data_IF_572253152605
#
_entry.id   IF_572253152605
#
_cell.length_a   1.000
_cell.length_b   1.000
_cell.length_c   1.000
_cell.angle_alpha   90.00
_cell.angle_beta   90.00
_cell.angle_gamma   90.00
#
_symmetry.space_group_name_H-M   'P 1'
#
loop_
_entity.id
_entity.type
_entity.pdbx_description
1 polymer ?
#
# COMPACT_ATOMS: atom_id res chain seq x y z
N UNK A 1 83.96 40.09 -20.80
CA UNK A 1 84.73 38.28 -20.41
C UNK A 1 83.57 38.33 -19.67
N UNK A 2 83.10 37.02 -19.62
CA UNK A 2 82.05 35.67 -19.47
C UNK A 2 80.81 35.94 -20.03
N UNK A 3 80.37 35.04 -20.48
CA UNK A 3 79.14 34.24 -21.33
C UNK A 3 78.05 33.73 -19.98
N UNK A 4 76.86 33.80 -20.10
CA UNK A 4 76.26 32.71 -19.96
C UNK A 4 74.34 32.47 -20.82
N UNK A 5 74.65 31.21 -21.64
CA UNK A 5 73.44 31.36 -22.23
C UNK A 5 72.29 31.00 -21.37
N UNK A 6 71.02 30.99 -21.91
CA UNK A 6 69.90 30.45 -21.14
C UNK A 6 68.81 29.82 -22.86
N UNK A 7 69.02 28.83 -22.72
CA UNK A 7 67.44 28.16 -23.72
C UNK A 7 66.03 28.31 -22.44
N UNK A 8 64.63 28.30 -22.64
CA UNK A 8 64.66 26.62 -22.87
C UNK A 8 63.05 26.69 -23.29
N UNK A 9 62.29 25.81 -23.88
CA UNK A 9 61.10 25.22 -24.28
C UNK A 9 60.10 26.05 -24.74
N UNK A 10 60.08 25.48 -26.16
CA UNK A 10 58.31 25.90 -26.34
C UNK A 10 57.29 24.23 -26.25
N UNK A 11 56.48 24.83 -25.38
CA UNK A 11 55.32 24.08 -24.98
C UNK A 11 54.49 23.92 -25.73
N UNK A 12 54.36 22.64 -26.34
CA UNK A 12 53.38 22.21 -27.54
C UNK A 12 51.77 21.74 -26.91
N UNK A 13 50.93 22.79 -26.49
CA UNK A 13 49.65 22.46 -25.83
C UNK A 13 49.38 21.33 -26.65
N UNK A 14 49.10 20.33 -26.42
CA UNK A 14 47.97 19.14 -27.19
C UNK A 14 46.50 19.02 -26.88
N UNK A 15 45.88 19.71 -27.46
CA UNK A 15 43.84 19.89 -27.19
C UNK A 15 43.38 18.10 -27.14
N UNK A 16 43.41 17.83 -26.17
CA UNK A 16 42.48 16.55 -26.40
C UNK A 16 41.26 16.85 -26.38
N UNK A 17 40.66 16.64 -27.55
CA UNK A 17 39.02 16.23 -27.75
C UNK A 17 38.86 15.13 -26.68
N UNK A 18 37.93 15.86 -25.92
CA UNK A 18 37.38 15.09 -24.94
C UNK A 18 36.09 14.25 -25.98
N UNK A 19 35.93 13.22 -26.42
CA UNK A 19 34.57 12.85 -26.94
C UNK A 19 33.85 12.47 -25.39
N UNK A 20 32.93 13.13 -25.47
CA UNK A 20 32.16 12.87 -24.20
C UNK A 20 30.89 11.84 -24.77
N UNK A 21 30.54 10.84 -24.22
CA UNK A 21 29.82 9.98 -24.52
C UNK A 21 28.21 10.53 -24.55
N UNK A 22 27.61 9.85 -24.58
CA UNK A 22 26.15 10.67 -24.78
C UNK A 22 25.40 10.43 -23.54
N UNK A 23 25.25 11.44 -22.61
CA UNK A 23 24.39 11.04 -21.65
C UNK A 23 23.20 11.10 -21.65
N UNK A 24 22.72 9.85 -21.87
CA UNK A 24 21.57 9.60 -22.16
C UNK A 24 20.22 10.46 -21.45
N UNK A 25 19.80 11.74 -21.75
CA UNK A 25 19.30 12.21 -20.67
C UNK A 25 18.33 11.13 -20.14
N UNK A 26 18.07 11.80 -18.66
CA UNK A 26 16.80 11.14 -18.00
C UNK A 26 15.52 12.53 -17.36
N UNK A 27 15.12 12.14 -18.07
CA UNK A 27 14.04 13.30 -17.46
C UNK A 27 12.95 12.91 -16.67
N UNK A 28 12.43 13.88 -15.85
CA UNK A 28 11.22 12.92 -14.65
C UNK A 28 10.07 14.02 -14.46
N UNK A 29 9.68 14.36 -16.09
CA UNK A 29 8.53 14.95 -16.09
C UNK A 29 7.37 15.41 -14.67
N UNK A 30 6.40 16.27 -13.79
CA UNK A 30 5.35 16.04 -13.27
C UNK A 30 4.36 15.82 -14.02
N UNK A 31 3.38 14.76 -13.89
CA UNK A 31 2.64 14.24 -14.94
C UNK A 31 0.81 14.22 -14.25
N UNK A 32 0.33 15.22 -14.55
CA UNK A 32 -0.65 15.73 -13.77
C UNK A 32 -2.03 14.59 -14.38
N UNK A 33 -2.57 14.86 -13.46
CA UNK A 33 -4.48 13.56 -13.92
C UNK A 33 -5.31 14.84 -14.48
N UNK A 34 -5.35 14.43 -15.94
CA UNK A 34 -6.14 15.58 -16.57
C UNK A 34 -7.47 14.78 -17.23
N UNK A 35 -7.99 13.75 -16.75
CA UNK A 35 -9.08 12.98 -17.59
C UNK A 35 -9.21 11.76 -16.84
N UNK A 36 -10.60 11.38 -15.89
CA UNK A 36 -10.58 10.38 -15.69
C UNK A 36 -12.05 9.68 -15.98
N UNK A 37 -12.28 8.36 -16.44
CA UNK A 37 -13.48 7.57 -16.69
C UNK A 37 -13.65 6.50 -15.84
N UNK A 38 -14.49 6.64 -14.98
CA UNK A 38 -15.19 5.51 -14.25
C UNK A 38 -15.90 4.93 -14.64
N UNK A 39 -15.99 3.61 -14.54
CA UNK A 39 -16.51 2.36 -14.87
C UNK A 39 -17.08 1.37 -13.73
N UNK A 40 -17.81 0.93 -13.91
CA UNK A 40 -18.46 -0.21 -13.29
C UNK A 40 -17.36 -0.52 -11.59
N UNK A 41 -16.60 -1.34 -12.24
CA UNK A 41 -15.41 -1.83 -11.21
C UNK A 41 -14.33 -1.10 -11.86
N UNK A 42 -13.65 -0.80 -12.27
CA UNK A 42 -12.58 0.06 -12.76
C UNK A 42 -12.70 1.51 -12.99
N UNK A 43 -11.37 2.63 -12.85
CA UNK A 43 -11.39 3.89 -13.91
C UNK A 43 -10.15 3.24 -14.68
N UNK A 44 -10.56 4.22 -15.90
CA UNK A 44 -8.95 4.84 -16.67
C UNK A 44 -8.52 5.65 -16.95
N UNK A 45 -7.52 6.23 -15.87
CA UNK A 45 -6.72 7.44 -15.65
C UNK A 45 -6.26 7.89 -16.84
N UNK A 46 -6.53 8.71 -16.79
CA UNK A 46 -5.41 10.08 -18.01
C UNK A 46 -4.27 11.11 -17.52
N UNK A 47 -3.00 10.45 -17.71
CA UNK A 47 -2.08 11.53 -17.26
C UNK A 47 -1.47 12.16 -18.18
N UNK A 48 -1.42 13.73 -18.36
CA UNK A 48 -0.17 14.74 -19.04
C UNK A 48 0.83 15.12 -18.85
N UNK A 49 1.25 15.14 -19.70
CA UNK A 49 3.27 16.04 -18.75
C UNK A 49 3.72 16.82 -20.33
N UNK A 50 4.12 17.74 -20.17
CA UNK A 50 4.60 18.71 -21.25
C UNK A 50 6.06 19.04 -20.87
N UNK A 51 7.03 18.68 -21.80
CA UNK A 51 8.23 19.04 -21.48
C UNK A 51 9.12 19.14 -22.58
N UNK A 52 10.79 19.65 -22.34
CA UNK A 52 11.63 19.62 -23.51
C UNK A 52 12.63 18.34 -23.66
N UNK A 53 12.32 18.05 -24.52
CA UNK A 53 13.44 16.91 -24.69
C UNK A 53 14.58 17.13 -25.76
N UNK A 54 15.50 16.92 -25.11
CA UNK A 54 17.14 17.16 -26.36
C UNK A 54 16.99 15.71 -27.26
N UNK A 55 17.59 16.53 -28.42
CA UNK A 55 17.81 15.62 -29.86
C UNK A 55 18.83 14.54 -28.93
N UNK A 56 18.35 13.25 -30.22
CA UNK A 56 18.89 11.82 -29.25
C UNK A 56 18.10 10.83 -28.89
N UNK A 57 18.61 9.64 -28.19
CA UNK A 57 17.80 9.17 -27.38
C UNK A 57 17.82 9.91 -25.41
N UNK A 58 16.67 9.93 -25.21
CA UNK A 58 16.47 10.06 -23.73
C UNK A 58 14.71 8.94 -22.98
N UNK A 59 15.19 8.74 -21.90
CA UNK A 59 14.88 8.30 -21.19
C UNK A 59 13.35 8.99 -20.13
N UNK A 60 12.40 9.02 -20.25
CA UNK A 60 11.44 10.19 -19.62
C UNK A 60 10.96 9.15 -18.62
N UNK A 61 10.57 9.32 -17.17
CA UNK A 61 9.96 9.15 -15.84
C UNK A 61 8.83 9.30 -15.35
N UNK A 62 8.04 8.77 -15.22
CA UNK A 62 6.81 8.97 -15.03
C UNK A 62 6.77 8.64 -13.50
N UNK A 63 6.62 8.71 -12.61
CA UNK A 63 6.59 8.73 -10.94
C UNK A 63 5.76 8.96 -10.51
N UNK A 64 5.15 8.43 -9.17
CA UNK A 64 4.33 8.53 -8.15
C UNK A 64 2.88 7.61 -9.04
N UNK A 65 3.10 6.70 -9.15
CA UNK A 65 1.61 6.51 -9.89
C UNK A 65 1.31 5.39 -8.80
N UNK A 66 0.08 5.27 -8.99
CA UNK A 66 -0.86 4.09 -7.92
C UNK A 66 -0.26 2.42 -8.18
N UNK A 67 0.44 1.81 -6.90
CA UNK A 67 0.68 0.44 -6.83
C UNK A 67 -0.38 -0.60 -7.46
N UNK A 68 -2.01 0.12 -7.53
CA UNK A 68 -2.95 -0.54 -8.00
C UNK A 68 -2.89 -0.47 -9.85
N UNK A 69 -2.38 -0.32 -10.10
CA UNK A 69 -2.38 0.48 -11.92
C UNK A 69 -1.81 -1.34 -12.15
N UNK A 70 -2.96 -1.55 -13.44
CA UNK A 70 -2.76 -2.95 -14.07
C UNK A 70 -1.40 -2.50 -15.13
N UNK A 71 -0.30 -2.96 -15.44
CA UNK A 71 0.95 -3.23 -15.97
C UNK A 71 0.56 -3.22 -16.98
N UNK A 72 -0.42 -4.41 -17.63
CA UNK A 72 -1.07 -4.46 -18.92
C UNK A 72 -1.78 -3.44 -19.60
N UNK A 73 -2.53 -2.38 -18.74
CA UNK A 73 -3.11 -1.33 -19.44
C UNK A 73 -2.66 -0.21 -19.61
N UNK A 74 -1.10 0.29 -19.55
CA UNK A 74 -0.75 1.06 -19.82
C UNK A 74 -0.54 1.19 -21.38
N UNK A 75 -0.73 2.76 -21.48
CA UNK A 75 -0.43 3.22 -23.01
C UNK A 75 0.34 4.16 -23.08
N UNK A 76 0.60 4.63 -24.01
CA UNK A 76 1.40 5.96 -23.90
C UNK A 76 1.43 6.64 -25.40
N UNK A 77 0.97 7.82 -25.59
CA UNK A 77 1.10 8.33 -26.92
C UNK A 77 2.20 10.04 -26.74
N UNK A 78 2.26 10.48 -27.60
CA UNK A 78 3.57 11.40 -27.80
C UNK A 78 2.69 11.98 -28.72
N UNK A 79 2.59 13.53 -28.38
CA UNK A 79 2.48 14.97 -29.35
C UNK A 79 4.04 15.75 -29.53
N UNK A 80 4.34 15.93 -30.61
CA UNK A 80 5.55 17.19 -30.82
C UNK A 80 5.25 17.53 -31.81
N UNK A 81 6.06 19.13 -32.08
CA UNK A 81 6.02 19.88 -33.12
C UNK A 81 7.23 19.03 -34.19
N UNK A 82 7.76 18.20 -33.81
CA UNK A 82 9.31 17.28 -33.95
C UNK A 82 9.46 16.34 -34.56
N UNK A 83 9.48 15.05 -35.02
CA UNK A 83 9.53 13.59 -35.46
C UNK A 83 10.08 12.94 -34.18
N UNK A 84 9.27 12.26 -33.13
CA UNK A 84 9.99 11.98 -32.02
C UNK A 84 9.08 10.03 -32.26
N UNK A 85 10.00 9.32 -32.13
CA UNK A 85 9.66 8.02 -31.84
C UNK A 85 9.58 7.57 -30.58
N UNK A 86 8.89 6.93 -29.83
CA UNK A 86 8.54 6.13 -28.67
C UNK A 86 9.03 4.24 -29.33
N UNK A 87 10.53 4.53 -28.55
CA UNK A 87 10.87 3.06 -28.39
C UNK A 87 10.43 1.84 -27.88
N UNK A 88 10.30 2.33 -26.36
CA UNK A 88 9.88 1.05 -25.33
C UNK A 88 8.95 1.65 -24.44
N UNK A 89 8.40 1.32 -23.19
CA UNK A 89 7.52 1.56 -22.25
C UNK A 89 7.92 0.51 -21.15
N UNK A 90 8.26 0.89 -20.35
CA UNK A 90 8.40 -0.14 -18.93
C UNK A 90 8.17 0.30 -17.76
N UNK A 91 6.94 -0.59 -17.16
CA UNK A 91 6.22 -0.49 -15.56
C UNK A 91 7.21 -0.93 -14.78
N UNK A 92 7.70 -0.48 -13.87
CA UNK A 92 8.52 -0.70 -12.40
C UNK A 92 7.97 -0.13 -11.37
N UNK A 93 7.75 -1.38 -10.30
CA UNK A 93 7.81 -0.71 -8.64
C UNK A 93 9.24 0.13 -8.16
N UNK A 94 8.48 1.59 -8.28
CA UNK A 94 9.76 1.74 -6.94
C UNK A 94 9.34 2.09 -5.96
N UNK A 95 9.91 1.72 -4.91
CA UNK A 95 10.39 2.19 -3.02
C UNK A 95 10.82 3.43 -2.95
N UNK A 96 9.26 3.78 -2.50
CA UNK A 96 10.04 5.72 -2.05
C UNK A 96 10.65 5.67 -0.96
N UNK A 97 12.28 5.39 -1.21
CA UNK A 97 13.23 5.34 0.01
C UNK A 97 13.15 7.13 0.30
N UNK A 98 12.10 7.48 1.23
CA UNK A 98 11.87 8.80 1.57
C UNK A 98 11.34 8.80 2.85
N UNK A 99 12.06 8.87 4.45
CA UNK A 99 11.68 9.47 5.92
C UNK A 99 10.79 7.91 6.33
N UNK A 100 11.09 7.74 7.31
CA UNK A 100 9.97 7.27 8.34
C UNK A 100 9.24 8.61 8.75
N UNK A 101 7.94 8.23 8.01
CA UNK A 101 7.04 9.62 8.31
C UNK A 101 6.64 9.37 10.02
N UNK A 102 6.65 10.92 10.73
CA UNK A 102 6.92 10.79 12.00
C UNK A 102 5.95 9.72 13.00
N UNK A 103 4.53 9.43 11.81
CA UNK A 103 3.68 8.38 12.46
C UNK A 103 4.29 7.28 12.08
N UNK A 104 5.29 6.65 10.90
CA UNK A 104 5.51 5.28 11.04
C UNK A 104 6.69 5.38 12.60
N UNK A 105 7.51 6.31 12.50
CA UNK A 105 8.48 5.88 13.79
C UNK A 105 7.86 5.49 15.06
N UNK A 106 6.69 6.56 15.07
CA UNK A 106 5.46 6.43 16.62
C UNK A 106 5.16 4.69 16.73
N UNK A 107 4.68 4.37 15.28
CA UNK A 107 3.45 3.35 15.61
C UNK A 107 4.97 2.05 16.15
N UNK A 108 6.07 2.17 15.27
CA UNK A 108 7.13 1.41 15.43
C UNK A 108 7.86 1.41 16.91
N UNK A 109 7.41 2.58 17.43
CA UNK A 109 8.11 2.31 19.18
C UNK A 109 7.26 1.91 19.67
N UNK A 110 5.61 2.22 19.34
CA UNK A 110 4.35 1.88 19.84
C UNK A 110 4.38 -0.05 20.22
N UNK A 111 4.89 -0.83 18.71
CA UNK A 111 5.37 -2.02 18.42
C UNK A 111 5.89 -2.44 19.79
N UNK A 112 7.29 -1.51 19.76
CA UNK A 112 8.23 -2.23 20.41
C UNK A 112 8.09 -2.73 22.01
N UNK A 113 7.03 -1.14 22.13
CA UNK A 113 7.08 -0.80 23.88
C UNK A 113 5.66 -2.55 24.47
N UNK A 114 5.01 -2.61 23.40
CA UNK A 114 4.19 -3.73 23.06
C UNK A 114 4.60 -4.98 23.00
N UNK A 115 5.93 -5.62 22.37
CA UNK A 115 6.23 -6.28 22.55
C UNK A 115 7.21 -6.05 23.51
N UNK A 116 7.99 -5.44 23.96
CA UNK A 116 8.52 -5.32 25.35
C UNK A 116 7.47 -5.93 26.46
N UNK A 117 6.20 -5.46 26.71
CA UNK A 117 5.41 -6.20 27.51
C UNK A 117 5.03 -7.82 27.39
N UNK A 118 4.62 -8.00 26.36
CA UNK A 118 4.84 -9.38 25.71
C UNK A 118 5.36 -10.12 26.42
N UNK A 119 6.77 -10.15 26.41
CA UNK A 119 8.21 -10.62 27.00
C UNK A 119 8.27 -10.63 28.52
N UNK A 120 7.72 -9.62 29.13
CA UNK A 120 7.56 -9.66 30.56
C UNK A 120 6.69 -10.10 30.93
N UNK A 121 5.24 -10.78 30.18
CA UNK A 121 3.78 -11.35 30.94
C UNK A 121 4.38 -12.70 30.47
N UNK A 122 5.29 -12.80 29.20
CA UNK A 122 5.76 -14.42 28.90
C UNK A 122 6.26 -15.46 29.99
N UNK A 123 7.86 -14.12 30.48
CA UNK A 123 8.32 -14.37 31.85
C UNK A 123 7.73 -15.05 32.97
N UNK A 124 6.56 -14.15 32.97
CA UNK A 124 5.75 -14.64 34.54
C UNK A 124 4.77 -16.19 34.38
N UNK A 125 4.67 -16.01 33.12
CA UNK A 125 3.57 -17.31 32.82
C UNK A 125 5.07 -18.67 32.81
N UNK A 126 6.15 -18.38 32.54
CA UNK A 126 7.09 -19.36 32.84
C UNK A 126 7.40 -19.95 34.11
N UNK A 127 7.45 -18.69 35.54
CA UNK A 127 7.70 -18.61 36.64
C UNK A 127 6.57 -19.55 37.36
N UNK A 128 5.03 -19.15 36.43
CA UNK A 128 4.17 -19.85 37.26
C UNK A 128 4.00 -21.49 37.10
N UNK A 129 4.53 -21.66 35.27
CA UNK A 129 4.86 -22.75 35.06
C UNK A 129 5.39 -23.66 35.93
N UNK A 130 6.70 -22.98 36.37
CA UNK A 130 7.65 -23.62 37.34
C UNK A 130 7.35 -24.19 38.50
N UNK A 131 6.05 -22.79 39.22
CA UNK A 131 5.28 -23.37 40.24
C UNK A 131 4.84 -24.62 40.48
N UNK A 132 4.03 -24.74 39.11
CA UNK A 132 2.94 -25.62 38.59
C UNK A 132 3.65 -27.21 38.58
N UNK A 133 4.96 -27.31 38.46
CA UNK A 133 5.75 -28.51 38.09
C UNK A 133 5.85 -28.59 39.20
N UNK A 134 6.38 -27.67 40.08
CA UNK A 134 6.81 -27.91 41.70
C UNK A 134 6.02 -28.47 42.51
N UNK A 135 3.98 -27.84 42.39
CA UNK A 135 3.04 -28.63 43.05
C UNK A 135 3.05 -30.20 42.56
N UNK A 136 2.55 -30.48 41.07
CA UNK A 136 2.96 -31.42 40.76
C UNK A 136 3.65 -32.40 41.19
N UNK A 137 4.95 -31.85 41.46
CA UNK A 137 5.73 -33.21 41.92
C UNK A 137 5.90 -33.55 43.46
N UNK A 138 5.22 -32.17 44.17
CA UNK A 138 4.79 -32.56 45.66
C UNK A 138 3.57 -33.41 45.49
N UNK A 139 2.70 -33.85 44.85
CA UNK A 139 1.58 -34.28 44.82
C UNK A 139 2.06 -35.84 44.59
N UNK A 140 2.74 -35.73 43.62
CA UNK A 140 3.73 -37.45 43.63
C UNK A 140 4.49 -37.86 44.75
N UNK A 141 4.92 -36.56 45.19
CA UNK A 141 5.88 -37.59 46.22
C UNK A 141 5.21 -37.69 48.23
N UNK A 142 3.91 -37.08 47.76
CA UNK A 142 3.56 -37.35 49.27
C UNK A 142 2.75 -38.85 48.80
N UNK A 143 3.79 -39.85 49.78
CA UNK A 143 3.02 -41.39 49.71
C UNK A 143 4.50 -42.14 49.44
N UNK A 144 5.39 -41.65 49.40
CA UNK A 144 7.01 -42.34 48.98
C UNK A 144 7.50 -41.87 50.59
N UNK A 145 7.26 -41.94 51.47
CA UNK A 145 8.82 -41.48 52.65
C UNK A 145 8.61 -42.26 53.18
N UNK A 146 10.36 -43.11 53.75
CA UNK A 146 10.72 -43.54 54.45
C UNK A 146 10.58 -43.90 56.00
N UNK A 147 10.36 -42.65 56.16
CA UNK A 147 9.69 -42.82 57.64
C UNK A 147 8.08 -42.37 57.82
N UNK A 148 7.17 -42.91 57.19
CA UNK A 148 6.35 -42.63 57.19
C UNK A 148 5.51 -40.64 57.66
N UNK A 149 4.25 -40.80 56.89
CA UNK A 149 3.26 -39.44 57.56
C UNK A 149 3.09 -40.12 58.65
N UNK A 150 3.12 -39.86 59.93
CA UNK A 150 2.83 -40.64 61.45
C UNK A 150 1.38 -39.90 62.08
N UNK A 151 0.89 -38.68 61.68
CA UNK A 151 0.24 -37.79 62.12
C UNK A 151 -0.93 -37.18 60.63
N UNK A 152 -2.47 -37.97 60.95
CA UNK A 152 -3.35 -37.04 60.40
C UNK A 152 -3.35 -35.53 59.74
N UNK A 153 -3.02 -35.07 60.80
CA UNK A 153 -2.95 -33.74 61.18
C UNK A 153 -1.42 -33.00 59.80
N UNK A 154 -0.51 -33.32 59.95
CA UNK A 154 0.64 -33.35 59.32
C UNK A 154 0.13 -33.45 57.36
N UNK A 155 -0.94 -34.43 57.10
CA UNK A 155 -1.08 -34.62 55.94
C UNK A 155 -2.40 -34.26 55.37
N UNK A 156 -3.28 -33.17 56.39
CA UNK A 156 -4.24 -32.24 56.08
C UNK A 156 -3.46 -31.07 55.81
N UNK A 157 -2.17 -30.56 56.47
CA UNK A 157 -1.78 -29.43 56.00
C UNK A 157 -0.98 -29.47 55.25
N UNK A 158 -0.50 -30.30 54.51
CA UNK A 158 0.52 -30.33 53.23
C UNK A 158 -0.72 -30.50 52.14
N UNK A 159 -2.09 -31.07 52.12
CA UNK A 159 -2.98 -30.92 51.45
C UNK A 159 -3.72 -29.59 51.40
N UNK A 160 -3.36 -29.25 52.32
CA UNK A 160 -4.30 -27.62 51.99
C UNK A 160 -3.27 -26.67 51.63
N UNK A 161 -1.77 -26.85 51.83
CA UNK A 161 -0.75 -26.06 51.21
C UNK A 161 -0.63 -26.02 49.76
N UNK A 162 -0.80 -27.50 49.48
CA UNK A 162 -0.83 -27.96 47.60
C UNK A 162 -2.01 -27.41 46.98
N UNK A 163 -3.35 -27.39 47.55
CA UNK A 163 -4.80 -27.16 47.35
C UNK A 163 -4.61 -25.57 47.09
N UNK A 164 -3.95 -24.76 48.02
CA UNK A 164 -4.14 -23.37 48.14
C UNK A 164 -3.25 -22.76 46.82
N UNK A 165 -2.02 -23.46 46.67
CA UNK A 165 -0.89 -23.50 45.90
C UNK A 165 -1.38 -23.70 44.04
N UNK A 166 -1.84 -24.70 44.02
CA UNK A 166 -2.49 -24.69 42.62
C UNK A 166 -3.67 -23.99 42.37
N UNK A 167 -4.51 -23.19 43.18
CA UNK A 167 -5.59 -22.61 43.11
C UNK A 167 -4.81 -21.66 42.91
N UNK A 168 -4.03 -20.75 43.59
CA UNK A 168 -3.82 -19.49 43.29
C UNK A 168 -2.59 -19.52 41.79
N UNK A 169 -1.86 -20.79 41.30
CA UNK A 169 -1.43 -20.60 40.24
C UNK A 169 -2.41 -20.45 39.24
N UNK A 170 -3.56 -21.43 38.96
CA UNK A 170 -4.65 -21.64 38.43
C UNK A 170 -5.27 -20.45 37.77
N UNK A 171 -5.34 -19.39 39.13
CA UNK A 171 -6.10 -18.20 38.94
C UNK A 171 -5.31 -17.28 38.42
N UNK A 172 -3.51 -17.41 38.86
CA UNK A 172 -2.72 -16.36 38.01
C UNK A 172 -2.32 -16.64 36.27
N UNK A 173 -2.88 -17.73 36.36
CA UNK A 173 -2.72 -17.86 34.99
C UNK A 173 -3.84 -17.67 34.07
N UNK A 174 -4.83 -17.83 34.53
CA UNK A 174 -6.35 -17.20 33.70
C UNK A 174 -5.92 -15.75 33.59
N UNK A 175 -5.46 -15.09 34.37
CA UNK A 175 -5.55 -13.58 34.22
C UNK A 175 -3.89 -13.24 33.77
N UNK A 176 -2.94 -13.91 33.40
CA UNK A 176 -2.06 -13.88 32.55
C UNK A 176 -2.24 -14.05 31.21
N UNK A 177 -3.02 -15.18 31.12
CA UNK A 177 -3.49 -15.53 29.88
C UNK A 177 -4.59 -14.12 28.66
N UNK A 178 -5.76 -14.12 29.76
CA UNK A 178 -6.00 -12.38 29.62
C UNK A 178 -5.56 -11.41 29.29
N UNK A 179 -4.34 -10.91 29.32
CA UNK A 179 -3.83 -10.37 29.40
C UNK A 179 -2.61 -9.99 28.24
N UNK A 180 -2.37 -11.48 27.91
CA UNK A 180 -1.53 -12.12 26.70
C UNK A 180 -2.30 -11.52 25.39
N UNK A 181 -3.80 -12.44 25.58
CA UNK A 181 -4.37 -12.17 24.26
C UNK A 181 -5.03 -10.58 23.74
N UNK A 182 -5.20 -9.90 24.94
CA UNK A 182 -5.64 -8.56 24.55
C UNK A 182 -4.06 -7.95 24.12
N UNK A 183 -2.73 -8.12 24.83
CA UNK A 183 -1.95 -7.18 24.30
C UNK A 183 -1.31 -7.93 22.86
N UNK A 184 -1.99 -9.31 22.85
CA UNK A 184 -1.91 -9.72 21.13
C UNK A 184 -2.37 -9.03 20.20
N UNK A 185 -3.41 -8.56 20.02
CA UNK A 185 -4.79 -7.87 19.35
C UNK A 185 -3.94 -6.47 19.24
N UNK A 186 -3.64 -5.93 20.15
CA UNK A 186 -3.36 -4.43 20.27
C UNK A 186 -1.41 -4.87 19.73
N UNK A 187 -0.35 -5.70 19.51
CA UNK A 187 0.45 -6.08 18.38
C UNK A 187 0.12 -6.19 16.90
N UNK A 188 -1.24 -7.11 17.22
CA UNK A 188 -1.79 -7.00 15.64
C UNK A 188 -2.25 -5.89 14.61
N UNK A 189 -2.91 -5.41 15.93
CA UNK A 189 -3.49 -3.89 15.46
C UNK A 189 -2.23 -3.04 14.96
N UNK A 190 -1.41 -2.50 15.53
CA UNK A 190 -0.18 -2.13 15.50
C UNK A 190 1.00 -2.49 13.99
N UNK A 191 0.89 -3.91 13.91
CA UNK A 191 1.44 -4.56 12.64
C UNK A 191 0.63 -4.41 11.41
N UNK A 192 -1.06 -4.22 11.70
CA UNK A 192 -1.69 -3.76 10.47
C UNK A 192 -1.39 -2.29 10.27
N UNK A 193 -1.16 -1.47 11.10
CA UNK A 193 -1.30 -0.09 10.62
C UNK A 193 0.04 0.10 9.98
N UNK A 194 1.11 -0.52 10.57
CA UNK A 194 2.26 -0.54 10.13
C UNK A 194 2.54 -0.60 8.25
N UNK A 195 2.17 -1.71 8.55
CA UNK A 195 1.76 -2.49 6.95
C UNK A 195 0.93 -1.88 5.92
N UNK A 196 0.09 -1.12 6.80
CA UNK A 196 -0.83 0.07 5.80
C UNK A 196 0.09 1.66 5.38
N UNK A 197 0.86 1.86 6.19
CA UNK A 197 2.00 2.71 6.61
C UNK A 197 2.85 2.39 5.46
N UNK A 198 3.57 1.25 5.05
CA UNK A 198 4.38 0.65 4.18
C UNK A 198 4.00 0.39 2.74
N UNK A 199 2.80 0.32 3.05
CA UNK A 199 2.54 -0.02 0.95
C UNK A 199 2.08 1.42 0.47
N UNK A 200 1.71 2.67 1.12
CA UNK A 200 1.85 4.01 1.45
C UNK A 200 3.38 4.55 0.60
N UNK A 201 4.31 3.66 0.30
CA UNK A 201 5.67 3.75 0.18
C UNK A 201 5.84 2.73 -0.93
N UNK A 202 5.49 2.24 -1.79
CA UNK A 202 5.55 1.83 -2.94
C UNK A 202 4.71 2.45 -3.87
N UNK A 203 5.37 2.58 -4.78
CA UNK A 203 4.83 3.47 -6.41
C UNK A 203 5.64 2.67 -7.00
N UNK A 204 4.41 2.82 -8.35
CA UNK A 204 4.90 2.19 -9.57
C UNK A 204 5.26 3.46 -10.67
N UNK A 205 6.53 3.37 -11.29
CA UNK A 205 6.91 4.32 -12.46
C UNK A 205 6.93 3.54 -13.65
N UNK A 206 7.03 4.36 -14.66
CA UNK A 206 6.72 4.43 -16.01
C UNK A 206 8.26 4.55 -16.69
N UNK A 207 8.93 3.97 -17.15
CA UNK A 207 10.45 4.37 -18.16
C UNK A 207 9.76 4.27 -19.78
N UNK A 208 9.97 5.40 -20.43
CA UNK A 208 9.55 5.49 -21.90
C UNK A 208 11.19 6.35 -22.75
N UNK A 209 11.43 5.23 -23.28
CA UNK A 209 12.46 5.36 -24.19
C UNK A 209 12.33 6.43 -25.36
N UNK A 210 12.33 7.41 -25.33
CA UNK A 210 11.92 8.44 -26.74
C UNK A 210 13.58 8.73 -27.39
N UNK A 211 13.03 9.28 -29.16
CA UNK A 211 14.35 9.57 -29.59
C UNK A 211 13.88 10.38 -30.62
N UNK A 212 14.09 11.69 -30.55
CA UNK A 212 14.10 12.49 -30.84
C UNK A 212 15.19 13.05 -31.97
N UNK A 213 14.94 14.00 -33.66
CA UNK A 213 15.44 13.85 -34.16
C UNK A 213 16.51 14.95 -33.88
N UNK A 214 15.74 16.32 -33.37
CA UNK A 214 15.81 17.62 -32.73
C UNK A 214 15.20 17.74 -31.54
N UNK A 215 15.73 18.83 -30.73
CA UNK A 215 15.34 19.33 -29.20
C UNK A 215 13.88 20.12 -29.69
N UNK A 216 12.84 19.54 -28.95
CA UNK A 216 11.54 19.71 -28.96
C UNK A 216 10.67 19.75 -27.59
N UNK A 217 9.40 20.68 -27.69
CA UNK A 217 8.31 20.41 -26.82
C UNK A 217 7.95 18.76 -26.92
N UNK A 218 7.88 17.80 -26.26
CA UNK A 218 6.74 17.10 -26.24
C UNK A 218 5.60 16.71 -24.63
N UNK A 219 4.71 16.89 -25.54
CA UNK A 219 3.67 16.67 -24.36
C UNK A 219 3.27 14.82 -24.51
N UNK A 220 3.56 14.15 -23.15
CA UNK A 220 3.26 12.77 -23.08
C UNK A 220 1.63 12.60 -22.67
N UNK A 221 1.41 11.97 -23.33
CA UNK A 221 -0.34 11.25 -22.64
C UNK A 221 -0.11 10.03 -21.92
N UNK A 222 -0.19 9.60 -21.37
CA UNK A 222 -0.06 8.52 -20.50
C UNK A 222 -1.68 7.84 -20.05
N UNK A 223 -1.57 6.67 -20.74
CA UNK A 223 -3.58 6.18 -19.73
C UNK A 223 -3.18 4.65 -19.22
N UNK A 224 -3.43 4.55 -18.29
CA UNK A 224 -3.84 3.11 -17.63
C UNK A 224 -4.98 2.73 -16.75
N UNK A 225 -5.36 1.80 -16.56
CA UNK A 225 -6.66 1.03 -15.59
C UNK A 225 -5.95 1.04 -14.18
N UNK A 226 -7.12 1.09 -13.44
CA UNK A 226 -7.29 0.98 -12.07
C UNK A 226 -8.39 0.50 -11.59
N UNK A 227 -7.98 -0.70 -10.35
CA UNK A 227 -9.46 -1.40 -10.46
C UNK A 227 -9.83 -0.75 -9.15
N UNK A 228 -9.52 -0.12 -8.18
CA UNK A 228 -9.92 0.06 -7.04
C UNK A 228 -10.80 1.70 -7.17
N UNK A 229 -11.67 1.67 -8.18
CA UNK A 229 -12.70 2.57 -8.51
C UNK A 229 -13.55 2.00 -8.95
N UNK A 230 -15.30 2.98 -8.54
CA UNK A 230 -16.38 2.23 -9.14
C UNK A 230 -17.62 3.69 -9.39
N UNK A 231 -18.18 3.26 -10.10
CA UNK A 231 -19.68 4.20 -9.88
C UNK A 231 -21.14 3.40 -10.25
N UNK A 232 -21.68 3.79 -9.35
CA UNK A 232 -23.22 3.57 -9.45
C UNK A 232 -24.31 4.70 -9.43
N UNK A 233 -25.33 4.31 -10.63
CA UNK A 233 -26.49 5.00 -10.61
C UNK A 233 -27.13 5.52 -9.50
N UNK A 234 -27.76 6.59 -9.06
CA UNK A 234 -28.36 7.26 -7.96
C UNK A 234 -29.71 7.35 -8.96
N UNK A 235 -31.06 7.60 -8.59
CA UNK A 235 -32.18 7.84 -9.24
C UNK A 235 -32.95 8.21 -7.99
N UNK A 236 -33.32 9.65 -8.02
CA UNK A 236 -34.14 10.25 -7.05
C UNK A 236 -35.47 11.00 -7.88
N UNK A 237 -36.79 10.20 -7.73
CA UNK A 237 -37.55 10.34 -8.29
C UNK A 237 -39.46 11.16 -7.04
N UNK A 238 -39.52 12.54 -8.12
CA UNK A 238 -39.66 13.43 -7.56
C UNK A 238 -41.44 13.47 -7.98
N UNK A 239 -42.73 12.98 -7.47
CA UNK A 239 -44.04 13.63 -7.89
C UNK A 239 -44.56 14.79 -7.72
N UNK A 240 -44.79 15.35 -8.26
CA UNK A 240 -45.75 16.56 -8.05
C UNK A 240 -47.13 16.20 -8.34
N UNK A 241 -48.39 15.87 -7.37
CA UNK A 241 -49.50 15.35 -7.97
C UNK A 241 -50.42 16.29 -8.43
N UNK A 242 -50.35 17.81 -8.18
CA UNK A 242 -51.27 18.41 -8.89
C UNK A 242 -51.26 18.93 -10.35
N UNK A 243 -50.30 18.33 -10.97
CA UNK A 243 -50.39 18.81 -12.25
C UNK A 243 -50.07 16.91 -12.89
N UNK A 244 -49.85 16.10 -12.25
CA UNK A 244 -49.47 14.39 -12.70
C UNK A 244 -48.28 14.65 -13.50
N UNK A 245 -47.27 15.60 -12.74
CA UNK A 245 -45.61 15.22 -12.97
C UNK A 245 -44.99 14.62 -12.06
N UNK A 246 -43.84 13.68 -13.14
CA UNK A 246 -42.69 13.32 -12.30
C UNK A 246 -41.25 13.82 -12.28
N UNK A 247 -40.46 14.75 -12.10
CA UNK A 247 -39.06 14.78 -11.68
C UNK A 247 -38.18 13.36 -11.71
N UNK A 248 -37.68 12.99 -12.71
CA UNK A 248 -36.33 11.80 -12.34
C UNK A 248 -34.95 12.77 -12.52
N UNK A 249 -34.27 12.66 -11.69
CA UNK A 249 -32.91 13.08 -11.18
C UNK A 249 -32.16 12.04 -11.49
N UNK A 250 -31.09 12.17 -12.22
CA UNK A 250 -30.39 10.82 -12.68
C UNK A 250 -28.93 11.22 -11.96
N UNK A 251 -28.32 10.61 -10.91
CA UNK A 251 -27.12 11.32 -10.32
C UNK A 251 -26.34 10.09 -10.43
N UNK A 252 -24.66 10.34 -10.26
CA UNK A 252 -24.00 8.98 -10.35
C UNK A 252 -22.90 9.34 -8.93
N UNK A 253 -23.19 8.33 -8.15
CA UNK A 253 -22.05 8.06 -7.21
C UNK A 253 -20.91 7.50 -7.48
N UNK A 254 -19.57 8.06 -7.18
CA UNK A 254 -18.38 7.38 -7.51
C UNK A 254 -17.62 7.32 -6.10
N UNK A 255 -17.27 6.04 -6.22
CA UNK A 255 -16.10 5.35 -5.22
C UNK A 255 -14.85 5.57 -5.26
N UNK A 256 -14.08 5.64 -4.81
CA UNK A 256 -12.40 5.66 -5.03
C UNK A 256 -11.66 5.37 -4.05
N UNK A 257 -10.49 4.28 -4.49
CA UNK A 257 -9.73 4.20 -3.33
C UNK A 257 -8.41 4.00 -4.15
N UNK A 258 -7.84 4.30 -4.99
CA UNK A 258 -6.70 4.30 -5.59
C UNK A 258 -5.70 5.01 -5.35
N UNK A 259 -6.30 5.80 -4.03
CA UNK A 259 -4.65 6.69 -3.59
C UNK A 259 -4.16 7.89 -4.89
N UNK A 260 -5.37 8.19 -5.31
CA UNK A 260 -4.27 9.25 -6.41
C UNK A 260 -5.31 10.70 -6.11
N UNK A 261 -5.22 11.67 -6.37
CA UNK A 261 -6.17 13.20 -6.18
C UNK A 261 -6.79 13.24 -7.52
N UNK A 262 -8.10 13.31 -7.88
CA UNK A 262 -8.52 14.09 -8.76
C UNK A 262 -9.44 14.98 -8.65
N UNK A 263 -8.34 16.30 -8.48
CA UNK A 263 -8.72 17.73 -7.74
C UNK A 263 -8.76 17.97 -9.18
N UNK A 264 -9.87 19.11 -9.71
CA UNK A 264 -10.02 19.98 -11.11
C UNK A 264 -9.73 18.99 -12.57
N UNK A 265 -10.17 17.95 -12.19
CA UNK A 265 -9.87 16.78 -13.65
C UNK A 265 -11.40 16.79 -13.75
N UNK A 266 -10.76 16.17 -15.86
CA UNK A 266 -12.58 16.01 -16.16
C UNK A 266 -12.90 14.37 -15.95
N UNK A 267 -13.73 14.65 -15.39
CA UNK A 267 -14.82 13.38 -14.40
C UNK A 267 -15.77 12.96 -15.72
N UNK A 268 -15.71 11.47 -16.05
CA UNK A 268 -17.01 10.98 -16.64
C UNK A 268 -17.33 9.67 -16.31
N UNK A 269 -18.06 9.36 -16.46
CA UNK A 269 -18.86 8.05 -15.73
C UNK A 269 -19.09 7.25 -17.12
N UNK A 270 -19.14 5.79 -17.14
CA UNK A 270 -19.54 5.10 -18.14
C UNK A 270 -20.24 3.66 -17.47
N UNK A 271 -21.10 3.43 -18.45
CA UNK A 271 -22.01 2.17 -18.05
C UNK A 271 -21.66 1.01 -18.91
N UNK A 272 -20.34 1.28 -20.18
CA UNK A 272 -19.62 -0.09 -21.12
C UNK A 272 -18.79 -0.54 -19.84
N UNK A 273 -18.80 -1.56 -20.05
CA UNK A 273 -17.53 -2.99 -19.71
C UNK A 273 -16.52 -3.32 -20.31
N UNK A 274 -15.82 -2.20 -20.62
CA UNK A 274 -14.47 -2.40 -21.05
C UNK A 274 -13.57 -3.67 -21.55
N UNK A 275 -13.87 -4.47 -22.47
CA UNK A 275 -13.59 -5.78 -22.88
C UNK A 275 -15.07 -6.82 -22.62
N UNK A 276 -15.60 -6.42 -22.20
CA UNK A 276 -16.73 -7.28 -22.56
C UNK A 276 -17.30 -7.27 -24.14
N UNK A 277 -16.53 -8.88 -24.55
CA UNK A 277 -17.57 -8.86 -26.05
C UNK A 277 -19.27 -8.31 -25.60
N UNK A 278 -19.58 -7.78 -26.58
CA UNK A 278 -20.70 -6.66 -26.87
C UNK A 278 -22.04 -8.44 -26.92
N UNK A 279 -22.07 -9.42 -26.62
CA UNK A 279 -23.24 -9.99 -26.64
C UNK A 279 -24.05 -8.94 -25.99
N UNK A 280 -25.86 -9.45 -26.60
CA UNK A 280 -26.59 -8.56 -26.11
C UNK A 280 -27.18 -9.49 -25.04
N UNK A 281 -27.32 -9.00 -23.51
CA UNK A 281 -28.13 -10.22 -22.70
C UNK A 281 -29.63 -10.08 -22.92
N UNK A 282 -30.20 -11.17 -22.73
CA UNK A 282 -31.72 -11.62 -23.16
C UNK A 282 -32.07 -10.52 -21.93
N UNK A 283 -33.18 -9.72 -22.56
CA UNK A 283 -33.65 -8.81 -21.10
C UNK A 283 -34.94 -9.50 -21.11
N UNK A 284 -34.98 -9.58 -19.47
CA UNK A 284 -36.08 -10.34 -18.32
C UNK A 284 -37.43 -9.19 -18.93
N UNK A 285 -38.61 -8.98 -18.95
CA UNK A 285 -39.77 -7.87 -18.78
C UNK A 285 -40.09 -7.92 -17.17
N UNK A 286 -39.98 -6.53 -16.71
CA UNK A 286 -40.93 -6.81 -15.37
C UNK A 286 -41.93 -6.18 -15.65
N UNK A 287 -42.89 -6.92 -15.06
CA UNK A 287 -44.48 -6.97 -14.79
C UNK A 287 -44.59 -5.98 -13.57
N UNK A 288 -45.43 -4.90 -14.22
CA UNK A 288 -45.83 -3.94 -13.06
C UNK A 288 -47.48 -4.91 -12.71
N UNK A 289 -47.59 -5.44 -11.54
CA UNK A 289 -49.24 -6.31 -11.24
C UNK A 289 -49.82 -5.17 -10.25
N UNK A 290 -50.86 -4.41 -10.88
CA UNK A 290 -51.82 -3.83 -9.67
C UNK A 290 -51.96 -4.99 -8.56
N UNK A 291 -52.59 -4.39 -7.48
CA UNK A 291 -52.71 -5.15 -6.39
C UNK A 291 -54.31 -5.37 -6.50
N UNK A 292 -54.59 -6.57 -6.74
CA UNK A 292 -56.46 -6.97 -6.57
C UNK A 292 -56.89 -6.35 -5.41
N UNK A 293 -57.90 -5.03 -5.67
CA UNK A 293 -58.71 -4.60 -4.45
C UNK A 293 -59.14 -5.97 -3.63
N UNK A 294 -59.57 -5.75 -2.40
CA UNK A 294 -59.80 -6.72 -1.63
C UNK A 294 -61.13 -6.95 -1.89
#
# INVERSE_FOLDING_TARGET
MMKLNSCWALAVIVAGMAVSAPTEGSESPDAKIVEVTVYADRARVTRSATFRVPAGPSIVEIRGLTTSLDDHTVEVSGQSSSQITIRGVDVRQEFLAGNASPRTAEVQQQLDTLLDQKRALDAQVAILDARQLFFKSLSSGIGHSDKGIQDVDDVKRIYDFYLSGVTEVSSAMLDLQGKQRSLELEIDRAKRELSGLSQQKAARKVSISVEAVEAANLTITLRYIVPDASWEPIYDARVTTANGSVLLAYNAYVHQKTGEEWDGVKLSVSTARPGANGQLPELSPDYVNWAAPP
#
